data_IF_762745351927
#
_entry.id   IF_762745351927
#
_cell.length_a   1.000
_cell.length_b   1.000
_cell.length_c   1.000
_cell.angle_alpha   90.00
_cell.angle_beta   90.00
_cell.angle_gamma   90.00
#
_symmetry.space_group_name_H-M   'P 1'
#
loop_
_entity.id
_entity.type
_entity.pdbx_description
1 polymer ?
#
# COMPACT_ATOMS: atom_id res chain seq x y z
N UNK A 1 42.65 -26.22 -15.69
CA UNK A 1 43.91 -25.69 -15.67
C UNK A 1 43.23 -24.50 -16.21
N UNK A 2 43.32 -22.94 -15.43
CA UNK A 2 43.39 -21.77 -15.91
C UNK A 2 44.26 -21.30 -14.57
N UNK A 3 45.04 -20.08 -15.14
CA UNK A 3 45.78 -19.95 -14.32
C UNK A 3 45.76 -18.82 -14.00
N UNK A 4 45.82 -18.61 -12.51
CA UNK A 4 45.88 -17.19 -11.41
C UNK A 4 47.04 -16.12 -12.06
N UNK A 5 47.30 -14.82 -12.67
CA UNK A 5 47.89 -14.29 -12.31
C UNK A 5 47.31 -13.26 -11.08
N UNK A 6 48.94 -12.87 -10.90
CA UNK A 6 48.97 -11.92 -9.53
C UNK A 6 48.12 -10.46 -9.59
N UNK A 7 48.04 -9.67 -8.11
CA UNK A 7 48.57 -9.70 -7.50
C UNK A 7 48.42 -7.90 -7.04
N UNK A 8 47.87 -7.96 -5.26
CA UNK A 8 47.54 -6.47 -5.05
C UNK A 8 47.66 -6.51 -3.41
N UNK A 9 48.43 -5.99 -2.65
CA UNK A 9 48.61 -6.27 -1.10
C UNK A 9 47.61 -5.31 -0.52
N UNK A 10 46.94 -6.29 0.36
CA UNK A 10 45.87 -5.08 1.16
C UNK A 10 46.47 -5.55 2.53
N UNK A 11 47.69 -4.83 2.83
CA UNK A 11 47.42 -4.69 4.28
C UNK A 11 47.31 -3.46 5.06
N UNK A 12 46.34 -3.74 6.00
CA UNK A 12 45.71 -2.77 7.34
C UNK A 12 44.28 -2.88 7.32
N UNK A 13 44.38 -3.74 8.35
CA UNK A 13 43.34 -4.09 9.13
C UNK A 13 43.69 -5.40 10.45
N UNK A 14 44.09 -4.87 11.28
CA UNK A 14 44.33 -5.87 12.22
C UNK A 14 42.77 -5.98 12.91
N UNK A 15 42.52 -7.55 12.85
CA UNK A 15 41.99 -8.35 14.39
C UNK A 15 42.11 -9.56 13.63
N UNK A 16 42.88 -10.76 14.16
CA UNK A 16 42.84 -12.16 13.09
C UNK A 16 41.88 -13.17 14.15
N UNK A 17 41.40 -14.12 13.31
CA UNK A 17 41.34 -15.56 13.53
C UNK A 17 40.95 -16.02 12.12
N UNK A 18 42.15 -16.66 11.65
CA UNK A 18 41.99 -17.82 10.25
C UNK A 18 41.72 -18.42 10.83
N UNK A 19 40.86 -19.30 10.58
CA UNK A 19 40.54 -21.67 11.07
C UNK A 19 40.83 -21.94 9.68
N UNK A 20 42.32 -22.35 9.35
CA UNK A 20 42.82 -23.03 7.96
C UNK A 20 41.96 -24.24 7.89
N UNK A 21 41.62 -25.03 6.89
CA UNK A 21 41.11 -26.46 6.88
C UNK A 21 42.23 -27.36 6.44
N UNK A 22 42.13 -27.99 7.70
CA UNK A 22 42.89 -29.45 7.24
C UNK A 22 42.50 -30.24 6.32
N UNK A 23 43.17 -30.38 5.27
CA UNK A 23 42.76 -31.26 4.26
C UNK A 23 44.28 -32.43 4.38
N UNK A 24 43.87 -33.31 5.25
CA UNK A 24 44.64 -34.68 5.05
C UNK A 24 44.55 -35.88 4.30
N UNK A 25 45.58 -35.93 3.32
CA UNK A 25 45.20 -36.98 2.01
C UNK A 25 45.69 -38.17 2.39
N UNK A 26 45.39 -39.14 2.69
CA UNK A 26 45.34 -40.51 2.52
C UNK A 26 45.41 -41.53 1.52
N UNK A 27 46.20 -41.80 0.59
CA UNK A 27 45.95 -43.05 -0.84
C UNK A 27 45.51 -44.45 0.00
N UNK A 28 44.56 -44.80 -0.17
CA UNK A 28 44.89 -46.65 -0.11
C UNK A 28 43.81 -47.16 -0.77
N UNK A 29 44.38 -48.37 -1.66
CA UNK A 29 43.77 -48.55 -2.70
C UNK A 29 42.15 -49.55 -2.76
N UNK A 30 41.78 -49.99 -3.77
CA UNK A 30 41.30 -50.59 -4.27
C UNK A 30 39.92 -51.52 -3.38
N UNK A 31 38.43 -51.97 -4.09
CA UNK A 31 37.73 -52.80 -3.33
C UNK A 31 36.58 -52.31 -3.40
N UNK A 32 35.56 -53.05 -4.16
CA UNK A 32 34.20 -52.13 -4.60
C UNK A 32 33.15 -52.64 -3.90
N UNK A 33 32.20 -51.84 -3.30
CA UNK A 33 31.17 -52.37 -2.66
C UNK A 33 29.96 -51.14 -2.41
N UNK A 34 29.21 -51.02 -3.26
CA UNK A 34 27.42 -50.00 -2.17
C UNK A 34 27.25 -49.94 -0.89
N UNK A 35 27.69 -48.74 -0.23
CA UNK A 35 27.07 -48.27 0.79
C UNK A 35 26.59 -47.18 1.36
N UNK A 36 25.47 -47.30 1.52
CA UNK A 36 24.66 -45.64 1.82
C UNK A 36 25.47 -44.67 2.91
N UNK A 37 25.93 -43.91 3.11
CA UNK A 37 25.80 -42.81 3.90
C UNK A 37 24.91 -42.41 4.26
N UNK A 38 24.47 -42.73 6.00
CA UNK A 38 23.89 -42.18 6.81
C UNK A 38 24.29 -41.17 7.31
N UNK A 39 23.72 -39.79 7.52
CA UNK A 39 24.92 -38.55 8.05
C UNK A 39 23.65 -38.75 9.43
N UNK A 40 24.23 -38.45 10.72
CA UNK A 40 24.03 -38.12 11.64
C UNK A 40 24.83 -36.94 12.35
N UNK A 41 23.86 -35.91 12.65
CA UNK A 41 24.49 -34.75 13.43
C UNK A 41 24.61 -35.05 14.72
N UNK A 42 25.76 -35.09 15.52
CA UNK A 42 26.00 -35.45 16.99
C UNK A 42 25.43 -33.65 17.71
N UNK A 43 24.75 -33.65 18.44
CA UNK A 43 24.75 -31.63 19.05
C UNK A 43 25.13 -32.29 20.61
N UNK A 44 26.10 -31.30 20.65
CA UNK A 44 27.04 -31.86 22.04
C UNK A 44 28.19 -30.86 22.28
N UNK A 45 27.64 -29.25 22.20
CA UNK A 45 28.66 -29.01 23.56
C UNK A 45 27.86 -27.74 24.22
N UNK A 46 27.93 -27.23 25.05
CA UNK A 46 27.35 -26.25 25.89
C UNK A 46 28.67 -25.27 25.95
N UNK A 47 28.63 -23.86 26.07
CA UNK A 47 29.58 -23.43 26.25
C UNK A 47 28.56 -22.03 27.30
N UNK A 48 28.92 -22.48 28.10
CA UNK A 48 28.79 -21.39 29.51
C UNK A 48 28.68 -19.73 29.16
N UNK A 49 28.31 -19.12 29.29
CA UNK A 49 28.50 -17.61 29.40
C UNK A 49 28.20 -17.04 30.55
N UNK A 50 28.69 -16.26 31.32
CA UNK A 50 28.35 -15.86 32.18
C UNK A 50 27.18 -14.84 32.66
N UNK A 51 26.65 -14.48 33.74
CA UNK A 51 25.69 -13.49 33.62
C UNK A 51 26.38 -12.07 33.91
N UNK A 52 26.20 -10.75 32.78
CA UNK A 52 26.50 -9.57 32.90
C UNK A 52 25.12 -9.00 32.70
N UNK A 53 24.96 -7.93 34.18
CA UNK A 53 23.84 -7.03 34.40
C UNK A 53 23.76 -6.06 33.20
N UNK A 54 22.29 -5.86 33.17
CA UNK A 54 21.99 -3.93 32.91
C UNK A 54 23.12 -3.64 31.20
N UNK A 55 21.94 -3.40 30.02
CA UNK A 55 21.75 -2.60 29.50
C UNK A 55 20.46 -2.48 28.87
N UNK A 56 19.66 -2.42 29.01
CA UNK A 56 18.77 -2.39 27.80
C UNK A 56 18.22 -1.31 26.82
N UNK A 57 18.14 -1.17 26.14
CA UNK A 57 17.79 -0.43 24.88
C UNK A 57 16.63 0.26 25.42
N UNK A 58 16.71 1.51 26.11
CA UNK A 58 15.79 3.04 26.04
C UNK A 58 15.94 3.30 24.98
N UNK A 59 14.79 2.98 23.55
CA UNK A 59 14.73 4.24 22.91
C UNK A 59 13.90 5.34 23.14
N UNK A 60 14.49 5.96 23.34
CA UNK A 60 13.99 7.34 23.55
C UNK A 60 12.85 7.85 22.45
N UNK A 61 11.40 7.72 22.37
CA UNK A 61 10.56 8.07 21.34
C UNK A 61 10.96 9.57 21.50
N UNK A 62 11.42 10.46 20.55
CA UNK A 62 10.93 11.94 20.20
C UNK A 62 9.95 12.36 19.87
N UNK A 63 8.91 12.39 20.73
CA UNK A 63 7.82 13.21 20.76
C UNK A 63 7.33 14.36 19.88
N UNK A 64 7.88 14.94 19.12
CA UNK A 64 7.37 15.73 18.53
C UNK A 64 6.63 15.76 17.14
N UNK A 65 5.34 16.02 17.99
CA UNK A 65 3.83 15.99 16.87
C UNK A 65 4.43 17.35 16.40
N UNK A 66 5.46 17.97 14.98
CA UNK A 66 5.02 18.73 14.36
C UNK A 66 3.74 19.39 13.57
N UNK A 67 2.52 19.42 13.98
CA UNK A 67 1.45 19.37 13.13
C UNK A 67 2.00 19.95 11.97
N UNK A 68 0.76 19.31 10.70
CA UNK A 68 0.93 19.85 9.31
C UNK A 68 0.79 21.55 9.34
N UNK A 69 1.51 22.53 8.79
CA UNK A 69 0.78 23.73 9.02
C UNK A 69 -0.61 24.22 8.49
N UNK A 70 -1.36 24.71 9.00
CA UNK A 70 -2.65 25.15 8.33
C UNK A 70 -2.15 26.44 7.78
N UNK A 71 -2.66 26.55 6.43
CA UNK A 71 -2.14 28.07 5.99
C UNK A 71 -2.98 28.81 6.69
N UNK A 72 -2.06 29.95 6.79
CA UNK A 72 -2.52 31.56 6.96
C UNK A 72 -2.98 31.97 6.20
N UNK A 73 -4.94 32.13 6.32
CA UNK A 73 -5.45 32.95 5.58
C UNK A 73 -5.23 34.58 5.32
N UNK A 74 -4.80 34.42 3.95
CA UNK A 74 -4.10 35.73 3.14
C UNK A 74 -5.39 36.30 2.37
N UNK A 75 -6.12 37.10 2.52
CA UNK A 75 -7.64 36.87 1.69
C UNK A 75 -7.31 38.01 0.48
N UNK A 76 -6.30 37.99 0.07
CA UNK A 76 -5.78 39.48 -1.21
C UNK A 76 -5.18 38.77 -2.35
N UNK A 77 -4.92 37.59 -2.52
CA UNK A 77 -4.36 37.29 -3.96
C UNK A 77 -5.43 36.52 -4.85
N UNK A 78 -7.04 35.97 -4.69
CA UNK A 78 -8.04 35.27 -5.25
C UNK A 78 -8.21 35.88 -6.47
N UNK A 79 -7.63 37.38 -6.49
CA UNK A 79 -7.95 38.07 -8.59
C UNK A 79 -6.85 37.57 -9.43
N UNK A 80 -7.06 36.73 -10.52
CA UNK A 80 -6.40 36.36 -11.57
C UNK A 80 -5.02 34.93 -11.41
N UNK A 81 -5.73 33.93 -11.24
CA UNK A 81 -5.74 32.29 -11.46
C UNK A 81 -6.24 32.14 -12.65
N UNK A 82 -5.84 32.97 -14.01
CA UNK A 82 -5.78 32.07 -15.40
C UNK A 82 -5.03 31.01 -15.56
N UNK A 83 -5.52 29.71 -15.45
CA UNK A 83 -4.95 28.64 -15.64
C UNK A 83 -5.05 28.66 -17.30
N UNK A 84 -3.60 28.53 -18.18
CA UNK A 84 -3.75 28.18 -19.50
C UNK A 84 -4.20 26.81 -19.78
N UNK A 85 -5.42 26.86 -20.01
CA UNK A 85 -6.46 25.24 -20.12
C UNK A 85 -5.13 24.27 -20.81
N UNK A 86 -4.15 24.29 -21.27
CA UNK A 86 -2.96 23.13 -21.55
C UNK A 86 -3.04 21.77 -20.24
N UNK A 87 -4.00 21.35 -20.26
CA UNK A 87 -3.77 19.87 -19.83
C UNK A 87 -2.50 19.15 -20.06
N UNK A 88 -1.68 19.23 -19.02
CA UNK A 88 -0.40 18.45 -19.12
C UNK A 88 0.37 19.07 -18.06
N UNK A 89 0.33 19.74 -17.43
CA UNK A 89 1.75 20.64 -16.37
C UNK A 89 1.61 20.47 -15.16
N UNK A 90 0.86 19.09 -14.22
CA UNK A 90 0.92 19.16 -12.93
C UNK A 90 1.60 18.25 -13.01
N UNK A 91 2.99 18.60 -12.40
CA UNK A 91 4.02 17.80 -11.74
C UNK A 91 3.66 16.72 -10.20
N UNK A 92 3.29 15.44 -10.28
CA UNK A 92 3.38 14.78 -9.01
C UNK A 92 4.64 15.51 -7.83
N UNK A 93 5.33 15.59 -8.41
CA UNK A 93 6.62 15.63 -7.84
C UNK A 93 7.40 16.98 -7.64
N UNK A 94 6.64 17.83 -7.90
CA UNK A 94 6.59 19.30 -7.53
C UNK A 94 5.65 19.97 -6.52
N UNK A 95 5.83 20.53 -5.05
CA UNK A 95 4.70 20.82 -3.86
C UNK A 95 4.29 21.81 -4.79
N UNK A 96 4.52 22.92 -5.08
CA UNK A 96 3.99 24.05 -5.77
C UNK A 96 2.40 23.66 -6.65
N UNK A 97 3.01 22.69 -8.02
CA UNK A 97 1.84 22.60 -8.50
C UNK A 97 0.67 21.62 -7.96
N UNK A 98 1.08 21.21 -6.88
CA UNK A 98 0.10 20.08 -6.14
C UNK A 98 -0.94 21.59 -4.76
N UNK A 99 -0.45 22.59 -4.63
CA UNK A 99 -0.96 23.46 -3.64
C UNK A 99 -1.87 24.32 -5.08
N UNK A 100 -1.63 24.16 -5.80
CA UNK A 100 -2.16 25.01 -7.22
C UNK A 100 -3.40 24.06 -7.52
N UNK A 101 -3.20 22.69 -7.65
CA UNK A 101 -3.80 21.62 -7.84
C UNK A 101 -5.32 21.60 -6.49
N UNK A 102 -4.51 22.01 -5.43
CA UNK A 102 -5.75 21.72 -4.19
C UNK A 102 -6.62 23.22 -4.49
N UNK A 103 -5.61 24.20 -4.89
CA UNK A 103 -6.81 25.30 -5.04
C UNK A 103 -7.76 25.39 -6.06
N UNK A 104 -7.48 25.05 -7.40
CA UNK A 104 -8.18 24.75 -7.84
C UNK A 104 -9.53 23.61 -7.65
N UNK A 105 -9.04 22.78 -7.24
CA UNK A 105 -9.81 21.37 -7.08
C UNK A 105 -11.23 22.05 -5.42
N UNK A 106 -11.02 22.47 -4.91
CA UNK A 106 -11.30 23.43 -3.49
C UNK A 106 -12.76 24.60 -4.70
N UNK A 107 -11.89 25.43 -5.46
CA UNK A 107 -12.87 26.28 -5.99
C UNK A 107 -14.06 25.15 -7.16
N UNK A 108 -13.53 24.35 -7.97
CA UNK A 108 -14.53 23.59 -8.99
C UNK A 108 -15.93 22.88 -8.27
N UNK A 109 -15.28 22.42 -6.82
CA UNK A 109 -15.75 21.31 -6.47
C UNK A 109 -16.64 22.05 -5.03
N UNK A 110 -16.54 23.72 -5.11
CA UNK A 110 -17.10 24.48 -4.40
C UNK A 110 -16.82 24.32 -2.77
N UNK A 111 -15.95 24.10 -2.47
CA UNK A 111 -16.00 23.57 -0.55
C UNK A 111 -16.04 25.02 0.34
N UNK A 112 -16.68 26.18 -0.61
CA UNK A 112 -16.69 27.61 0.40
C UNK A 112 -16.25 27.57 2.19
N UNK A 113 -14.80 26.67 2.21
CA UNK A 113 -13.69 26.68 3.59
C UNK A 113 -14.66 25.46 4.17
N UNK A 114 -15.36 24.57 3.63
CA UNK A 114 -15.55 23.16 4.34
C UNK A 114 -13.93 22.60 4.03
N UNK A 115 -13.96 21.35 4.66
CA UNK A 115 -13.00 20.61 4.87
C UNK A 115 -13.13 19.29 4.84
N UNK A 116 -13.45 18.51 3.49
CA UNK A 116 -13.91 17.06 3.97
C UNK A 116 -12.92 16.42 5.04
N UNK A 117 -13.61 15.31 6.05
CA UNK A 117 -12.88 15.24 7.03
C UNK A 117 -12.34 13.33 6.39
N UNK A 118 -12.84 12.88 5.46
CA UNK A 118 -12.33 11.43 5.04
C UNK A 118 -12.24 11.44 3.53
N UNK A 119 -11.00 11.13 3.26
CA UNK A 119 -10.60 10.70 1.50
C UNK A 119 -11.24 9.46 1.02
N UNK A 120 -11.19 8.85 0.41
CA UNK A 120 -12.25 7.23 -0.02
C UNK A 120 -11.41 6.69 -1.31
N UNK A 121 -10.45 5.75 -1.86
CA UNK A 121 -10.15 5.39 -2.80
C UNK A 121 -11.08 4.12 -2.85
N UNK A 122 -11.86 4.62 -3.61
CA UNK A 122 -13.14 3.50 -4.59
C UNK A 122 -12.69 2.62 -5.57
N UNK A 123 -12.18 1.30 -5.37
CA UNK A 123 -11.81 0.47 -6.42
C UNK A 123 -12.98 -0.32 -6.83
N UNK A 124 -11.86 -1.40 -7.74
CA UNK A 124 -12.92 -2.23 -8.04
C UNK A 124 -14.30 -2.95 -7.49
N UNK A 125 -15.48 -2.53 -7.57
CA UNK A 125 -16.83 -3.35 -6.51
C UNK A 125 -17.03 -2.31 -5.64
N UNK A 126 -16.36 -0.81 -5.44
CA UNK A 126 -16.76 -0.27 -4.60
C UNK A 126 -17.22 1.39 -5.47
N UNK A 127 -17.30 1.40 -6.36
CA UNK A 127 -18.30 2.56 -6.94
C UNK A 127 -19.48 2.80 -6.56
N UNK A 128 -20.40 2.16 -6.03
CA UNK A 128 -21.41 1.79 -5.23
C UNK A 128 -21.49 2.95 -4.01
N UNK A 129 -20.17 3.01 -2.82
CA UNK A 129 -20.42 3.77 -2.22
C UNK A 129 -20.04 5.31 -2.29
N UNK A 130 -19.35 5.51 -3.54
CA UNK A 130 -19.47 6.90 -4.05
C UNK A 130 -21.11 7.32 -4.61
N UNK A 131 -21.81 6.63 -5.12
CA UNK A 131 -23.23 6.50 -5.04
C UNK A 131 -24.31 6.90 -4.04
N UNK A 132 -23.75 6.40 -3.04
CA UNK A 132 -24.63 6.63 -1.58
C UNK A 132 -24.10 8.14 -0.97
N UNK A 133 -23.26 9.17 -1.96
CA UNK A 133 -23.04 10.46 -1.19
C UNK A 133 -24.22 11.51 -1.33
N UNK A 134 -24.70 12.28 -0.37
CA UNK A 134 -25.66 12.86 -0.37
C UNK A 134 -24.77 14.45 -0.94
N UNK A 135 -26.04 15.11 -1.86
CA UNK A 135 -25.81 16.55 -1.95
C UNK A 135 -24.03 16.59 -3.05
N UNK A 136 -23.96 15.25 -3.39
CA UNK A 136 -22.65 14.79 -4.29
C UNK A 136 -22.60 15.65 -5.55
N UNK A 137 -21.50 16.34 -5.23
CA UNK A 137 -20.24 17.52 -6.51
C UNK A 137 -19.13 16.38 -6.98
N UNK A 138 -19.83 16.52 -8.41
CA UNK A 138 -19.09 15.10 -9.32
C UNK A 138 -17.94 16.53 -10.22
N UNK A 139 -17.04 15.52 -10.29
CA UNK A 139 -15.36 16.36 -11.32
C UNK A 139 -15.32 15.25 -11.88
N UNK A 140 -15.55 15.01 -13.26
CA UNK A 140 -14.65 14.16 -13.84
C UNK A 140 -13.57 14.37 -13.81
N UNK A 141 -12.44 13.13 -14.02
CA UNK A 141 -10.86 13.23 -14.68
C UNK A 141 -10.65 13.79 -15.12
N UNK A 142 -11.04 14.15 -16.36
CA UNK A 142 -10.94 15.02 -17.61
C UNK A 142 -10.76 15.99 -17.76
N UNK A 143 -11.60 16.71 -16.33
CA UNK A 143 -11.70 18.31 -16.04
C UNK A 143 -10.38 18.54 -15.04
N UNK A 144 -9.77 17.40 -14.16
CA UNK A 144 -9.02 18.25 -13.02
C UNK A 144 -7.54 17.85 -14.08
N UNK A 145 -6.90 19.39 -13.52
CA UNK A 145 -5.92 18.87 -14.29
C UNK A 145 -4.95 17.89 -13.73
N UNK A 146 -3.70 17.26 -14.69
CA UNK A 146 -2.79 15.91 -14.38
C UNK A 146 -3.10 14.70 -14.25
N UNK A 147 -5.19 15.26 -13.47
CA UNK A 147 -5.20 13.31 -13.77
C UNK A 147 -5.69 13.06 -14.92
N UNK A 148 -4.79 11.68 -14.97
CA UNK A 148 -4.90 10.84 -16.16
C UNK A 148 -6.57 10.10 -16.66
N UNK A 149 -6.89 10.29 -17.68
CA UNK A 149 -7.78 9.58 -18.13
C UNK A 149 -8.42 8.16 -17.59
N UNK A 150 -9.28 7.70 -16.44
CA UNK A 150 -9.34 6.22 -16.38
C UNK A 150 -9.39 5.42 -17.92
N UNK A 151 -8.62 4.32 -18.12
CA UNK A 151 -8.55 3.25 -19.05
C UNK A 151 -9.11 1.80 -18.76
N UNK A 152 -9.48 1.83 -17.35
CA UNK A 152 -9.41 0.56 -16.97
C UNK A 152 -10.96 0.35 -17.24
N UNK A 153 -11.67 -0.83 -17.45
CA UNK A 153 -13.20 -1.09 -16.90
C UNK A 153 -13.47 -1.37 -15.62
N UNK A 154 -14.56 -0.43 -15.68
CA UNK A 154 -15.20 -0.13 -13.94
C UNK A 154 -14.83 0.74 -13.05
N UNK A 155 -14.06 1.46 -13.63
CA UNK A 155 -13.25 3.07 -13.22
C UNK A 155 -14.19 3.97 -13.51
N UNK A 156 -15.00 4.78 -12.95
CA UNK A 156 -16.16 5.91 -13.68
C UNK A 156 -15.10 7.21 -13.84
N UNK A 157 -13.83 7.24 -12.96
CA UNK A 157 -13.23 8.21 -13.23
C UNK A 157 -14.02 9.20 -13.28
N UNK A 158 -14.30 9.13 -11.53
CA UNK A 158 -14.59 10.78 -10.61
C UNK A 158 -14.27 11.08 -9.43
N UNK A 159 -13.79 12.34 -9.32
CA UNK A 159 -13.39 13.06 -7.95
C UNK A 159 -14.88 13.54 -7.29
N UNK A 160 -15.12 12.82 -6.19
CA UNK A 160 -16.51 12.77 -5.52
C UNK A 160 -16.52 13.65 -4.26
N UNK A 161 -17.37 15.07 -4.45
CA UNK A 161 -17.12 15.65 -3.01
C UNK A 161 -18.47 15.28 -2.51
N UNK A 162 -19.03 15.26 -1.14
CA UNK A 162 -20.48 14.84 -1.07
C UNK A 162 -20.54 14.06 0.75
N UNK A 163 -21.69 14.29 0.97
CA UNK A 163 -21.95 13.75 2.85
C UNK A 163 -22.30 11.98 2.83
N UNK A 164 -21.28 11.49 3.52
CA UNK A 164 -21.85 10.33 3.79
C UNK A 164 -22.23 10.12 5.46
N UNK A 165 -23.70 10.01 5.74
CA UNK A 165 -23.71 9.94 6.77
C UNK A 165 -23.62 11.18 7.75
N UNK A 166 -24.32 12.07 6.96
CA UNK A 166 -23.25 13.69 7.72
C UNK A 166 -21.85 14.13 7.49
N UNK A 167 -21.04 12.95 7.29
CA UNK A 167 -19.79 13.79 7.41
C UNK A 167 -19.25 13.92 5.80
N UNK A 168 -18.53 15.09 5.35
CA UNK A 168 -17.99 15.66 4.54
C UNK A 168 -16.85 14.69 3.89
N UNK A 169 -17.17 13.82 2.69
CA UNK A 169 -16.43 13.23 2.20
C UNK A 169 -15.39 13.78 0.79
N UNK A 170 -14.10 12.87 0.87
CA UNK A 170 -13.93 13.25 -1.10
C UNK A 170 -13.89 11.72 -1.54
N UNK A 171 -14.39 11.36 -2.53
CA UNK A 171 -14.07 9.83 -2.86
C UNK A 171 -13.61 9.71 -4.28
N UNK A 172 -12.67 9.21 -4.81
CA UNK A 172 -12.34 8.54 -6.07
C UNK A 172 -12.99 7.66 -6.63
N UNK A 173 -13.63 7.61 -7.10
CA UNK A 173 -14.72 6.74 -7.74
C UNK A 173 -13.74 6.33 -9.17
N UNK A 174 -13.03 4.86 -8.96
CA UNK A 174 -11.71 4.38 -9.33
C UNK A 174 -10.56 5.20 -9.04
N UNK A 175 -9.62 4.01 -9.80
CA UNK A 175 -8.06 4.95 -9.37
C UNK A 175 -7.02 4.78 -10.05
N UNK A 176 -6.01 4.95 -10.44
CA UNK A 176 -4.57 5.15 -11.74
C UNK A 176 -4.32 4.14 -11.07
N UNK A 177 -3.97 2.69 -11.70
CA UNK A 177 -3.24 1.42 -11.65
C UNK A 177 -1.67 2.25 -11.95
N UNK A 178 -0.27 1.67 -11.63
CA UNK A 178 1.11 1.97 -12.46
C UNK A 178 1.22 1.58 -13.59
N UNK A 179 0.53 0.41 -13.89
CA UNK A 179 0.85 -0.27 -14.43
C UNK A 179 0.17 0.47 -16.05
N UNK A 180 -1.03 0.97 -16.19
CA UNK A 180 -1.02 1.91 -17.17
C UNK A 180 -0.28 3.25 -16.93
N UNK A 181 0.65 3.39 -16.54
CA UNK A 181 1.47 4.51 -16.26
C UNK A 181 2.99 4.68 -16.20
N UNK A 182 3.31 3.70 -17.28
CA UNK A 182 4.84 3.19 -16.88
C UNK A 182 5.38 2.95 -15.93
N UNK A 183 4.69 2.70 -14.80
CA UNK A 183 5.00 2.53 -13.20
C UNK A 183 5.32 3.84 -12.50
N UNK A 184 4.84 5.01 -13.29
CA UNK A 184 4.72 6.15 -12.41
C UNK A 184 3.85 6.08 -11.19
N UNK A 185 4.47 5.65 -9.84
CA UNK A 185 4.02 6.00 -8.75
C UNK A 185 3.40 7.38 -8.08
N UNK A 186 3.98 8.05 -8.19
CA UNK A 186 3.86 9.32 -7.92
C UNK A 186 2.54 10.17 -8.74
N UNK A 187 2.70 10.09 -9.97
CA UNK A 187 1.30 10.37 -10.39
C UNK A 187 -0.08 9.44 -10.00
N UNK A 188 0.12 8.02 -9.89
CA UNK A 188 -0.80 7.16 -9.45
C UNK A 188 -1.38 7.62 -8.01
N UNK A 189 -0.43 7.53 -7.29
CA UNK A 189 -0.86 8.45 -5.67
C UNK A 189 -0.55 10.28 -5.20
N UNK A 190 -0.59 11.02 -6.59
CA UNK A 190 -0.99 12.23 -6.47
C UNK A 190 -2.29 12.26 -5.76
N UNK A 191 -3.52 11.93 -6.23
CA UNK A 191 -4.85 11.94 -5.51
C UNK A 191 -4.94 11.88 -3.84
N UNK A 192 -4.21 11.46 -3.37
CA UNK A 192 -3.73 11.25 -2.06
C UNK A 192 -3.11 12.70 -1.33
N UNK A 193 -1.93 13.09 -2.13
CA UNK A 193 -1.14 14.51 -2.21
C UNK A 193 -2.72 15.67 -1.70
N UNK A 194 -3.58 15.68 -3.15
CA UNK A 194 -4.44 16.04 -3.03
C UNK A 194 -5.42 16.32 -2.11
N UNK A 195 -5.62 14.92 -1.46
CA UNK A 195 -6.46 14.50 -0.86
C UNK A 195 -6.28 15.39 0.68
N UNK A 196 -4.84 15.29 1.34
CA UNK A 196 -3.94 15.93 2.12
C UNK A 196 -3.96 17.42 2.01
N UNK A 197 -3.65 17.58 1.30
CA UNK A 197 -4.01 19.59 1.22
C UNK A 197 -5.50 20.13 0.72
N UNK A 198 -6.43 18.98 1.00
CA UNK A 198 -7.77 19.46 0.89
C UNK A 198 -8.45 19.61 2.64
N UNK A 199 -7.24 19.07 3.34
CA UNK A 199 -7.41 18.70 4.82
C UNK A 199 -7.70 17.66 5.41
N UNK A 200 -8.15 16.47 4.67
CA UNK A 200 -7.98 14.89 4.72
C UNK A 200 -7.20 14.51 6.05
N UNK A 201 -7.93 14.01 6.85
CA UNK A 201 -7.02 13.53 8.17
C UNK A 201 -7.13 11.65 8.18
N UNK A 202 -8.19 11.09 7.98
CA UNK A 202 -8.21 9.86 7.59
C UNK A 202 -9.00 9.09 6.09
N UNK A 203 -7.77 8.23 5.43
CA UNK A 203 -8.27 7.72 4.65
C UNK A 203 -8.52 6.33 4.18
N UNK A 204 -9.92 5.91 3.55
CA UNK A 204 -10.32 4.67 3.50
C UNK A 204 -9.89 4.35 1.99
N UNK A 205 -8.50 3.27 1.95
CA UNK A 205 -8.47 2.47 0.65
C UNK A 205 -8.94 0.99 0.27
N UNK A 206 -9.52 0.80 -0.86
CA UNK A 206 -10.48 -0.14 -0.96
C UNK A 206 -9.90 -0.88 -2.28
N UNK A 207 -9.85 -2.27 -2.39
CA UNK A 207 -8.97 -3.08 -3.49
C UNK A 207 -10.21 -4.40 -3.88
N UNK A 208 -10.14 -4.87 -5.06
CA UNK A 208 -10.00 -6.54 -5.57
C UNK A 208 -8.97 -6.82 -5.43
N UNK A 209 -8.65 -8.22 -5.00
CA UNK A 209 -7.73 -8.87 -4.42
C UNK A 209 -7.81 -10.36 -4.66
N UNK A 210 -6.89 -11.59 -5.10
CA UNK A 210 -6.93 -12.81 -4.97
C UNK A 210 -6.92 -13.09 -3.78
N UNK A 211 -7.47 -13.74 -3.13
CA UNK A 211 -7.22 -14.67 -1.64
C UNK A 211 -6.01 -15.78 -2.19
N UNK A 212 -5.03 -15.62 -1.03
CA UNK A 212 -3.63 -16.76 -1.07
C UNK A 212 -3.83 -17.58 0.38
N UNK A 213 -4.50 -17.21 0.83
CA UNK A 213 -4.86 -17.56 2.33
C UNK A 213 -6.21 -19.12 1.79
N UNK A 214 -6.19 -20.10 2.74
CA UNK A 214 -6.77 -21.34 1.78
C UNK A 214 -7.85 -21.11 2.61
N UNK A 215 -8.26 -20.32 3.78
CA UNK A 215 -9.51 -20.03 4.46
C UNK A 215 -10.48 -18.82 3.76
N UNK A 216 -9.91 -17.92 3.02
CA UNK A 216 -10.63 -17.49 2.04
C UNK A 216 -11.73 -18.04 0.89
N UNK A 217 -12.29 -16.83 0.65
CA UNK A 217 -13.34 -17.44 -0.01
C UNK A 217 -13.85 -16.37 -1.05
N UNK A 218 -14.08 -16.05 -2.08
CA UNK A 218 -15.16 -15.36 -3.00
C UNK A 218 -16.08 -14.26 -2.46
N UNK A 219 -15.78 -13.15 -2.23
CA UNK A 219 -16.91 -12.26 -1.72
C UNK A 219 -16.46 -11.68 0.01
N UNK A 220 -15.27 -12.55 0.07
CA UNK A 220 -15.11 -12.34 1.79
C UNK A 220 -14.52 -10.96 1.36
N UNK A 221 -14.40 -10.05 2.93
CA UNK A 221 -14.08 -8.86 3.08
C UNK A 221 -12.66 -9.05 3.73
N UNK A 222 -11.44 -8.71 3.57
CA UNK A 222 -10.54 -8.84 4.48
C UNK A 222 -9.83 -7.44 4.78
N UNK A 223 -9.84 -7.09 6.20
CA UNK A 223 -8.94 -6.00 6.54
C UNK A 223 -7.98 -5.55 6.22
N UNK A 224 -6.89 -5.15 6.16
CA UNK A 224 -5.59 -4.88 5.53
C UNK A 224 -4.81 -4.68 6.93
N UNK A 225 -4.14 -5.86 7.39
CA UNK A 225 -3.35 -5.37 8.66
C UNK A 225 -2.01 -5.08 8.43
N UNK A 226 -1.52 -5.23 6.93
CA UNK A 226 -0.08 -4.61 6.58
C UNK A 226 0.29 -5.38 5.41
N UNK A 227 1.42 -4.61 4.41
CA UNK A 227 1.58 -4.90 3.53
C UNK A 227 2.66 -5.05 2.77
N UNK A 228 3.10 -6.45 2.12
CA UNK A 228 4.03 -6.33 1.34
C UNK A 228 4.29 -5.29 0.02
N UNK A 229 4.94 -4.21 -0.17
CA UNK A 229 5.29 -3.47 -1.43
C UNK A 229 5.69 -4.24 -2.29
N UNK A 230 5.80 -4.93 -2.94
CA UNK A 230 6.97 -5.67 -4.20
C UNK A 230 7.71 -4.77 -5.02
N UNK A 231 7.06 -3.83 -5.96
CA UNK A 231 7.28 -2.59 -6.87
C UNK A 231 8.13 -1.78 -5.25
N UNK A 232 8.12 -1.50 -4.41
CA UNK A 232 8.65 -0.83 -3.93
C UNK A 232 10.10 -1.20 -3.31
N UNK A 233 10.00 -2.61 -3.04
CA UNK A 233 10.90 -3.50 -2.72
C UNK A 233 12.36 -2.92 -3.74
N UNK A 234 12.18 -3.21 -5.16
CA UNK A 234 12.84 -2.97 -6.11
C UNK A 234 13.39 -1.49 -6.47
N UNK A 235 12.86 -0.32 -5.66
CA UNK A 235 13.04 1.01 -6.20
C UNK A 235 11.76 1.71 -6.63
N UNK A 236 10.50 1.31 -7.23
CA UNK A 236 9.31 1.91 -7.66
C UNK A 236 8.37 1.98 -6.50
N UNK A 237 8.99 3.57 -5.58
CA UNK A 237 8.16 4.36 -5.03
C UNK A 237 7.26 5.52 -5.32
N UNK A 238 6.03 5.91 -4.80
CA UNK A 238 6.09 7.69 -4.99
C UNK A 238 6.73 8.55 -4.08
N UNK A 239 7.83 7.95 -3.02
CA UNK A 239 8.65 9.18 -2.79
C UNK A 239 10.07 9.27 -3.10
N UNK A 240 10.28 8.17 -4.03
CA UNK A 240 12.09 8.57 -4.98
C UNK A 240 11.70 9.42 -5.31
N UNK A 241 13.19 10.61 -5.40
CA UNK A 241 13.43 11.65 -6.10
C UNK A 241 13.09 13.22 -4.94
N UNK A 242 11.99 12.94 -4.26
CA UNK A 242 11.35 13.57 -3.70
C UNK A 242 12.23 14.27 -2.44
N UNK A 243 12.77 15.96 -2.58
CA UNK A 243 13.77 16.33 -1.61
C UNK A 243 12.89 17.88 -0.99
N UNK A 244 11.75 18.21 -1.47
CA UNK A 244 10.99 19.19 -1.19
C UNK A 244 10.38 18.41 0.40
N UNK A 245 10.75 19.52 1.70
CA UNK A 245 10.78 18.83 3.38
C UNK A 245 8.74 19.08 3.33
N UNK A 246 8.34 19.87 2.08
CA UNK A 246 6.73 20.12 2.30
C UNK A 246 6.20 18.87 2.16
N UNK A 247 6.45 18.16 1.55
CA UNK A 247 5.91 16.89 1.77
C UNK A 247 5.45 15.65 2.49
N UNK A 248 6.75 15.72 3.89
CA UNK A 248 6.53 15.15 4.82
C UNK A 248 8.13 14.64 5.21
N UNK A 249 8.09 13.59 6.14
CA UNK A 249 9.67 13.09 6.62
C UNK A 249 9.80 12.71 5.10
N UNK A 250 11.63 12.86 4.76
CA UNK A 250 12.50 12.04 3.66
C UNK A 250 12.14 10.50 4.22
N UNK A 251 12.29 10.11 5.22
CA UNK A 251 12.27 8.64 5.78
C UNK A 251 10.87 8.40 6.59
N UNK A 252 9.91 8.25 5.81
CA UNK A 252 8.28 7.60 5.80
C UNK A 252 8.49 6.10 7.28
N UNK A 253 8.24 6.02 8.59
CA UNK A 253 7.70 4.57 9.16
C UNK A 253 6.86 4.45 8.06
N UNK A 254 6.40 3.14 8.21
CA UNK A 254 5.50 2.05 7.60
C UNK A 254 4.97 1.55 8.32
N UNK A 255 5.17 1.37 9.87
CA UNK A 255 4.99 0.56 11.16
C UNK A 255 3.34 0.80 11.38
N UNK A 256 2.57 0.02 11.63
CA UNK A 256 1.41 0.84 11.81
C UNK A 256 0.60 1.44 10.91
N UNK A 257 1.35 1.40 9.26
CA UNK A 257 0.74 2.42 8.47
C UNK A 257 -1.11 1.96 8.34
N UNK A 258 -1.69 0.92 8.54
CA UNK A 258 -2.89 0.64 8.82
C UNK A 258 -3.44 0.59 9.84
N UNK A 259 -3.98 2.07 10.54
CA UNK A 259 -4.04 2.24 12.01
C UNK A 259 -4.89 1.20 12.49
N UNK A 260 -4.01 0.37 13.79
CA UNK A 260 -4.84 -0.31 14.64
C UNK A 260 -5.94 -0.07 15.37
N UNK A 261 -6.54 1.50 15.67
CA UNK A 261 -8.34 1.84 16.43
C UNK A 261 -8.88 1.64 15.36
N UNK A 262 -8.69 2.14 13.71
CA UNK A 262 -9.37 2.35 13.12
C UNK A 262 -9.85 0.41 12.84
N UNK A 263 -8.85 -0.28 12.25
CA UNK A 263 -8.96 -1.79 12.45
C UNK A 263 -9.88 -2.03 13.59
N UNK A 264 -9.60 -1.96 14.56
CA UNK A 264 -10.73 -2.54 15.85
C UNK A 264 -12.23 -2.47 15.52
N UNK A 265 -12.35 -1.11 15.40
CA UNK A 265 -13.26 0.15 15.18
C UNK A 265 -13.97 -0.71 14.07
N UNK A 266 -13.82 -1.02 12.88
CA UNK A 266 -14.38 -1.32 11.21
C UNK A 266 -14.91 -3.04 11.81
N UNK A 267 -13.40 -3.77 12.39
CA UNK A 267 -13.68 -5.43 12.63
C UNK A 267 -14.95 -5.55 13.63
N UNK A 268 -14.96 -4.51 14.59
CA UNK A 268 -16.09 -4.59 16.00
C UNK A 268 -17.81 -4.18 15.51
N UNK A 269 -17.88 -3.35 14.27
CA UNK A 269 -18.52 -2.88 13.75
C UNK A 269 -19.35 -4.08 12.50
N UNK A 270 -18.47 -4.75 11.94
CA UNK A 270 -18.30 -5.47 10.98
C UNK A 270 -19.03 -7.30 11.61
N UNK A 271 -18.47 -6.97 12.84
CA UNK A 271 -19.79 -8.35 13.72
C UNK A 271 -20.84 -7.88 14.11
N UNK A 272 -21.22 -6.77 14.71
CA UNK A 272 -22.71 -6.11 14.67
C UNK A 272 -23.58 -6.19 13.98
N UNK A 273 -22.97 -5.74 12.32
CA UNK A 273 -23.87 -6.00 10.83
C UNK A 273 -23.84 -7.37 10.98
N UNK A 274 -23.07 -8.30 11.32
CA UNK A 274 -23.08 -9.56 10.72
C UNK A 274 -22.65 -9.78 9.66
N UNK A 275 -21.29 -8.69 9.42
CA UNK A 275 -20.77 -8.30 8.09
C UNK A 275 -19.49 -9.71 8.46
N UNK A 276 -19.19 -10.98 7.49
CA UNK A 276 -17.74 -12.00 8.39
C UNK A 276 -17.06 -10.58 7.01
N UNK A 277 -15.54 -10.93 8.36
CA UNK A 277 -14.41 -10.26 8.01
C UNK A 277 -13.08 -10.86 8.37
N UNK A 278 -12.16 -10.81 7.01
CA UNK A 278 -10.79 -11.26 7.63
C UNK A 278 -10.33 -10.33 8.32
N UNK A 279 -9.04 -10.74 8.44
CA UNK A 279 -7.70 -9.83 8.31
C UNK A 279 -6.47 -10.38 8.14
N UNK A 280 -5.58 -9.48 7.60
CA UNK A 280 -5.03 -10.52 6.81
C UNK A 280 -3.68 -8.90 5.87
N UNK A 281 -2.76 -9.54 5.19
CA UNK A 281 -1.32 -9.18 4.96
C UNK A 281 -1.79 -8.98 3.24
N UNK A 282 -1.66 -7.53 2.74
CA UNK A 282 -1.84 -7.38 0.87
C UNK A 282 -0.50 -7.46 0.63
N UNK A 283 -0.48 -8.08 -0.15
CA UNK A 283 0.86 -8.09 -1.34
C UNK A 283 0.91 -7.05 -3.11
N UNK A 284 1.05 -5.94 -2.70
CA UNK A 284 1.01 -5.30 -3.80
C UNK A 284 2.08 -6.06 -5.11
N UNK A 285 1.62 -6.23 -6.34
CA UNK A 285 2.24 -6.71 -7.19
C UNK A 285 2.29 -5.76 -8.40
N UNK A 286 3.52 -5.58 -9.33
CA UNK A 286 3.24 -4.81 -10.67
C UNK A 286 1.86 -5.17 -11.52
N UNK A 287 1.57 -6.20 -11.67
CA UNK A 287 0.67 -6.71 -13.12
C UNK A 287 1.24 -5.97 -14.48
N UNK A 288 0.37 -5.89 -15.64
CA UNK A 288 -0.97 -5.98 -15.85
C UNK A 288 -1.36 -7.76 -15.05
N UNK A 289 -0.27 -8.49 -15.81
CA UNK A 289 -0.78 -10.10 -15.77
C UNK A 289 -0.95 -10.49 -14.32
N UNK A 290 -1.42 -11.48 -14.37
CA UNK A 290 -2.22 -11.88 -13.13
C UNK A 290 -0.80 -12.88 -12.85
N UNK A 291 -0.42 -13.12 -11.31
CA UNK A 291 0.13 -13.98 -10.84
C UNK A 291 0.51 -15.71 -11.78
N UNK A 292 1.21 -16.30 -11.99
CA UNK A 292 1.02 -17.69 -11.86
C UNK A 292 1.38 -18.33 -10.40
N UNK A 293 0.85 -19.76 -10.08
CA UNK A 293 0.97 -20.54 -9.51
C UNK A 293 2.31 -20.65 -8.64
N UNK A 294 3.49 -19.96 -9.30
CA UNK A 294 4.78 -20.13 -8.38
C UNK A 294 4.85 -19.17 -7.89
N UNK A 295 4.56 -17.88 -8.07
CA UNK A 295 4.49 -16.58 -7.78
C UNK A 295 3.58 -16.53 -6.72
N UNK A 296 2.78 -17.19 -6.98
CA UNK A 296 1.61 -17.18 -5.47
C UNK A 296 1.61 -17.88 -4.55
N UNK A 297 2.96 -18.84 -4.78
CA UNK A 297 3.27 -19.84 -3.86
C UNK A 297 4.50 -19.27 -3.31
N UNK A 298 5.33 -17.89 -4.06
CA UNK A 298 6.10 -17.55 -3.21
C UNK A 298 5.18 -16.83 -2.19
N UNK A 299 4.62 -15.99 -2.71
CA UNK A 299 3.95 -14.85 -1.75
C UNK A 299 3.44 -15.09 -0.60
N UNK A 300 2.55 -16.26 -0.92
CA UNK A 300 1.85 -17.48 0.53
C UNK A 300 2.90 -17.62 1.69
N UNK A 301 4.03 -18.00 1.14
CA UNK A 301 5.41 -18.18 1.70
C UNK A 301 6.13 -17.50 2.87
N UNK A 302 5.67 -16.06 2.07
CA UNK A 302 6.00 -14.40 2.49
C UNK A 302 5.54 -14.03 3.43
N UNK A 303 4.41 -14.41 3.70
CA UNK A 303 3.05 -14.49 4.22
C UNK A 303 1.83 -13.33 3.79
N UNK A 304 1.87 -13.51 2.97
CA UNK A 304 0.84 -12.38 2.01
C UNK A 304 -0.57 -13.49 2.01
N UNK A 305 -1.94 -13.04 3.04
CA UNK A 305 -2.88 -13.51 2.87
C UNK A 305 -4.20 -12.95 1.24
N UNK A 306 -3.39 -11.83 0.81
CA UNK A 306 -3.93 -11.25 -0.77
C UNK A 306 -3.16 -10.93 -1.33
N UNK A 307 -3.32 -10.96 -2.69
CA UNK A 307 -2.47 -10.12 -4.18
C UNK A 307 -3.40 -9.06 -4.78
N UNK A 308 -2.84 -7.69 -4.73
CA UNK A 308 -3.41 -7.05 -5.67
C UNK A 308 -2.50 -6.28 -6.49
N UNK A 309 -2.68 -5.36 -7.47
CA UNK A 309 -2.05 -4.46 -8.43
C UNK A 309 -2.55 -2.99 -7.64
N UNK A 310 -2.52 -3.00 -6.37
CA UNK A 310 -2.27 -1.25 -6.45
C UNK A 310 -2.56 -1.25 -4.57
N UNK A 311 -3.10 0.33 -4.05
CA UNK A 311 -3.04 0.26 -2.98
C UNK A 311 -1.65 0.94 -2.05
N UNK A 312 -0.69 -0.45 -1.94
CA UNK A 312 0.60 0.21 -1.22
C UNK A 312 1.09 1.62 -0.95
N UNK A 313 1.48 1.97 -2.75
CA UNK A 313 1.73 3.60 -2.81
C UNK A 313 0.55 4.74 -2.32
N UNK A 314 -0.22 4.52 -2.30
CA UNK A 314 -1.08 5.54 -1.76
C UNK A 314 -1.17 5.49 -0.18
N UNK A 315 -1.28 4.19 0.36
CA UNK A 315 -1.04 4.35 2.08
C UNK A 315 0.90 4.79 2.01
N UNK A 316 1.42 4.43 1.48
CA UNK A 316 3.29 5.32 1.07
C UNK A 316 2.73 6.77 1.79
N UNK A 317 2.15 7.57 0.91
CA UNK A 317 1.90 8.74 0.43
C UNK A 317 1.11 9.35 1.25
N UNK A 318 -0.36 8.41 2.19
CA UNK A 318 -0.79 8.53 3.02
C UNK A 318 -0.34 9.08 4.28
N UNK A 319 0.54 8.15 4.42
CA UNK A 319 1.81 8.23 5.71
C UNK A 319 2.61 9.20 5.79
N UNK A 320 3.52 9.78 4.48
CA UNK A 320 4.23 10.42 4.42
C UNK A 320 3.00 11.96 4.92
N UNK A 321 2.04 12.29 4.25
CA UNK A 321 1.16 13.08 4.50
C UNK A 321 0.49 13.21 6.55
N UNK A 322 0.87 11.73 7.26
CA UNK A 322 0.59 12.04 8.14
C UNK A 322 -0.93 11.50 8.57
N UNK A 323 -1.74 11.09 7.28
CA UNK A 323 -2.76 10.25 7.58
C UNK A 323 -2.71 9.55 8.25
N UNK A 324 -4.46 9.38 8.84
CA UNK A 324 -4.96 8.11 9.94
C UNK A 324 -5.17 6.51 8.55
N UNK A 325 -5.04 5.57 8.11
CA UNK A 325 -5.32 4.98 6.79
C UNK A 325 -5.77 3.57 7.50
N UNK A 326 -7.23 3.45 6.77
CA UNK A 326 -7.94 2.03 7.16
C UNK A 326 -8.27 1.52 5.34
N UNK A 327 -7.58 0.10 5.24
CA UNK A 327 -7.62 -0.41 4.03
C UNK A 327 -8.17 -1.93 4.36
N UNK A 328 -9.25 -1.97 3.00
CA UNK A 328 -9.67 -3.93 3.05
C UNK A 328 -10.08 -3.92 1.62
N UNK A 329 -9.60 -5.49 1.42
CA UNK A 329 -9.98 -5.66 0.45
C UNK A 329 -11.42 -6.85 0.16
N UNK A 330 -11.90 -6.87 -1.20
CA UNK A 330 -13.03 -7.63 -1.29
C UNK A 330 -12.23 -8.47 -2.34
N UNK A 331 -12.23 -10.39 -1.59
CA UNK A 331 -11.41 -11.34 -2.54
C UNK A 331 -12.61 -11.50 -3.44
N UNK A 332 -11.69 -11.19 -4.65
CA UNK A 332 -12.55 -11.93 -6.20
C UNK A 332 -12.20 -12.60 -6.84
N UNK A 333 -11.66 -13.06 -6.33
CA UNK A 333 -11.00 -14.60 -7.00
C UNK A 333 -9.77 -15.65 -5.89
N UNK A 334 -10.08 -16.55 -5.85
CA UNK A 334 -8.81 -17.54 -4.85
C UNK A 334 -7.89 -18.22 -5.62
N UNK A 335 -7.09 -17.83 -5.83
CA UNK A 335 -5.80 -17.67 -6.38
C UNK A 335 -5.24 -19.30 -5.88
N UNK A 336 -4.75 -20.03 -6.96
CA UNK A 336 -3.89 -21.44 -6.94
C UNK A 336 -2.16 -21.32 -7.05
N UNK A 337 -1.66 -22.29 -6.05
CA UNK A 337 -0.59 -22.05 -5.08
C UNK A 337 0.43 -23.46 -5.99
N UNK A 338 -0.60 -24.19 -6.61
CA UNK A 338 -0.13 -25.18 -7.35
C UNK A 338 -0.20 -25.27 -8.72
N UNK A 339 0.59 -25.40 -9.56
CA UNK A 339 0.98 -25.25 -10.99
C UNK A 339 0.21 -26.43 -11.48
N UNK A 340 0.09 -27.27 -11.23
CA UNK A 340 -0.86 -28.69 -11.48
C UNK A 340 -2.35 -28.72 -10.86
N UNK A 341 -2.75 -27.39 -10.48
CA UNK A 341 -4.19 -26.75 -10.49
C UNK A 341 -4.64 -25.66 -11.10
N UNK A 342 -4.74 -25.22 -11.89
CA UNK A 342 -4.54 -23.57 -12.60
C UNK A 342 -5.83 -23.46 -12.44
N UNK A 343 -6.15 -22.46 -12.07
CA UNK A 343 -7.39 -21.45 -11.81
C UNK A 343 -7.28 -20.43 -12.94
N UNK A 344 -8.31 -20.35 -13.80
CA UNK A 344 -8.30 -19.48 -14.55
C UNK A 344 -9.19 -18.03 -14.30
N UNK A 345 -8.82 -16.92 -14.20
CA UNK A 345 -8.77 -15.74 -13.54
C UNK A 345 -9.04 -14.59 -14.56
N UNK A 346 -10.57 -13.93 -14.84
CA UNK A 346 -11.17 -13.22 -15.44
C UNK A 346 -11.39 -11.75 -14.45
N UNK A 347 -11.39 -10.78 -15.48
CA UNK A 347 -11.43 -9.39 -15.35
C UNK A 347 -13.32 -9.07 -15.42
N UNK A 348 -14.20 -10.00 -15.57
CA UNK A 348 -15.27 -10.14 -15.66
C UNK A 348 -15.97 -10.83 -14.51
N UNK A 349 -15.30 -11.78 -13.74
CA UNK A 349 -15.52 -12.28 -12.62
C UNK A 349 -15.40 -11.70 -11.41
N UNK A 350 -13.98 -10.97 -11.53
CA UNK A 350 -13.53 -9.98 -10.68
C UNK A 350 -14.97 -8.83 -10.88
N UNK A 351 -15.52 -8.32 -11.41
CA UNK A 351 -16.35 -7.36 -11.50
C UNK A 351 -17.86 -7.95 -11.01
N UNK A 352 -18.07 -9.23 -11.30
CA UNK A 352 -19.39 -9.42 -11.00
C UNK A 352 -19.68 -9.91 -9.05
N UNK A 353 -18.43 -10.45 -8.51
CA UNK A 353 -18.16 -10.81 -7.39
C UNK A 353 -17.77 -8.82 -6.48
N UNK A 354 -17.13 -8.64 -7.42
CA UNK A 354 -17.22 -7.12 -7.04
C UNK A 354 -18.84 -6.25 -6.49
N UNK A 355 -19.44 -6.49 -7.40
CA UNK A 355 -21.09 -5.99 -7.69
C UNK A 355 -22.01 -6.42 -6.49
N UNK A 356 -21.92 -7.69 -6.10
CA UNK A 356 -22.47 -8.06 -4.84
C UNK A 356 -21.48 -8.22 -3.60
N UNK A 357 -20.54 -8.12 -3.57
CA UNK A 357 -20.06 -7.74 -2.53
C UNK A 357 -19.90 -6.37 -1.88
N UNK A 358 -19.46 -5.66 -3.10
CA UNK A 358 -19.61 -4.11 -2.72
C UNK A 358 -20.84 -3.15 -2.39
N UNK A 359 -22.02 -3.85 -1.85
CA UNK A 359 -23.27 -3.18 -1.48
C UNK A 359 -22.90 -3.36 -0.08
N UNK A 360 -22.68 -4.48 0.67
CA UNK A 360 -22.04 -4.84 1.99
C UNK A 360 -21.39 -4.22 2.36
N UNK A 361 -19.89 -4.44 1.71
CA UNK A 361 -18.83 -3.36 1.94
C UNK A 361 -19.19 -1.58 2.05
N UNK A 362 -20.28 -0.99 0.90
CA UNK A 362 -20.56 0.29 0.69
C UNK A 362 -21.19 0.51 2.24
N UNK A 363 -21.94 -0.24 2.72
CA UNK A 363 -23.18 0.10 3.91
C UNK A 363 -22.12 -0.50 5.17
N UNK A 364 -21.39 -0.79 5.28
CA UNK A 364 -20.28 -0.90 6.11
C UNK A 364 -19.36 -0.04 6.75
N UNK A 365 -18.92 0.33 5.51
CA UNK A 365 -17.61 1.72 5.26
C UNK A 365 -18.67 2.90 5.81
N UNK A 366 -19.94 3.16 5.28
CA UNK A 366 -20.84 4.14 5.56
C UNK A 366 -20.86 4.29 6.61
N UNK A 367 -21.43 2.98 7.77
CA UNK A 367 -21.75 3.27 9.03
C UNK A 367 -19.89 3.24 9.68
N UNK A 368 -18.99 2.89 9.56
CA UNK A 368 -17.63 3.41 9.78
C UNK A 368 -17.44 4.88 10.05
N UNK A 369 -17.79 5.38 8.72
CA UNK A 369 -17.44 6.96 8.87
C UNK A 369 -18.87 7.74 9.67
N UNK A 370 -19.51 7.11 9.84
CA UNK A 370 -20.70 7.57 10.88
C UNK A 370 -19.91 7.79 12.12
N UNK A 371 -19.33 6.95 12.72
CA UNK A 371 -18.90 6.44 14.06
C UNK A 371 -17.91 6.93 14.02
N UNK A 372 -17.00 7.56 12.96
CA UNK A 372 -15.40 7.89 13.30
C UNK A 372 -16.12 9.58 13.28
N UNK A 373 -16.99 10.07 12.28
CA UNK A 373 -17.46 11.14 12.07
C UNK A 373 -17.69 11.99 13.76
N UNK A 374 -18.51 11.15 14.45
CA UNK A 374 -18.87 11.40 16.44
C UNK A 374 -17.85 11.89 16.62
N UNK A 375 -16.55 11.45 16.37
CA UNK A 375 -15.26 12.00 17.90
C UNK A 375 -14.15 12.62 16.94
#
# INVERSE_FOLDING_TARGET
>A
MATIVDGGKLSDLGIGTVVEPIISNKNASAGGGRRKKKIQFDIGQAVHIENHQDLGPKCAADSSSEAVPTPTNNNNSIQNIEWDRQKGDVDPTNFDHLIRLSELVRAMANLRGQTPKFGIICGSGLGALADQMDEARILPFSEVPGFPKPSVVGHKGNLLFGHIRGQLCVCLQGRFHPYEHNMDMALCAMPVRLMALLGVRTIIVSNAAGGLNGEFQMGDLMVIKDHIFMPGLSGHSPLIGLTDPRFGSRFVSLHNAYDKELRKKAVALGHKMNVPLREGVYVMNSGPQYETAAECSLIARMGGDAVGMSTCHEVTVARQCGMRVFGFSLITNCVSVDPDEPVEVSHEEVLEVAAKGGAIASQWIAELIAQLGDE
#
